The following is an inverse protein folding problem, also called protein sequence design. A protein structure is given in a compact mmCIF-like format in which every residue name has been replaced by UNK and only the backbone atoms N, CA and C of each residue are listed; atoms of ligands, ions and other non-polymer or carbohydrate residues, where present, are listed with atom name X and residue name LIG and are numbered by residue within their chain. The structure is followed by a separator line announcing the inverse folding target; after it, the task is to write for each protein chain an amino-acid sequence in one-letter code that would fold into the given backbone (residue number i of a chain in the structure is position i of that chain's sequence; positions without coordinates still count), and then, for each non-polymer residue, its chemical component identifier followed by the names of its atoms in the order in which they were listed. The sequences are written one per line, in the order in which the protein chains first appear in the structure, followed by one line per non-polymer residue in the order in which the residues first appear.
data_IF_320784114332
#
_entry.id   IF_320784114332
#
_cell.length_a   1.000
_cell.length_b   1.000
_cell.length_c   1.000
_cell.angle_alpha   90.00
_cell.angle_beta   90.00
_cell.angle_gamma   90.00
#
_symmetry.space_group_name_H-M   'P 1'
#
loop_
_entity.id
_entity.type
_entity.pdbx_description
1 polymer ?
#
# COMPACT_ATOMS: atom_id res chain seq x y z
N UNK A 1 48.80 26.84 -0.88
CA UNK A 1 48.22 25.53 -0.45
C UNK A 1 47.65 25.59 0.95
N UNK A 2 47.89 25.94 1.43
CA UNK A 2 46.74 25.79 3.15
C UNK A 2 45.87 26.41 2.92
N UNK A 3 45.95 27.71 2.65
CA UNK A 3 44.62 28.74 2.50
C UNK A 3 43.48 28.35 1.60
N UNK A 4 43.75 27.47 0.64
CA UNK A 4 42.49 26.59 -0.48
C UNK A 4 42.35 25.50 0.08
N UNK A 5 42.78 25.05 0.79
CA UNK A 5 42.48 23.45 1.68
C UNK A 5 41.77 24.15 2.65
N UNK A 6 42.35 25.31 3.58
CA UNK A 6 41.03 25.62 4.48
C UNK A 6 39.98 26.03 3.82
N UNK A 7 39.40 27.03 2.94
CA UNK A 7 38.03 27.46 2.43
C UNK A 7 37.73 25.93 1.94
N UNK A 8 38.55 24.85 1.45
CA UNK A 8 37.54 23.79 0.72
C UNK A 8 36.72 22.91 2.17
N UNK A 9 37.44 22.90 2.92
CA UNK A 9 37.12 22.19 4.63
C UNK A 9 36.10 23.47 5.13
N UNK A 10 36.30 24.54 4.63
CA UNK A 10 34.62 25.10 5.95
C UNK A 10 33.61 25.09 4.82
N UNK A 11 33.63 24.62 3.36
CA UNK A 11 32.73 24.89 2.54
C UNK A 11 31.76 23.96 3.07
N UNK A 12 32.61 22.25 2.97
CA UNK A 12 32.43 20.90 3.20
C UNK A 12 32.16 21.05 4.68
N UNK A 13 31.85 21.74 5.52
CA UNK A 13 30.95 21.52 6.67
C UNK A 13 30.25 22.27 6.82
N UNK A 14 29.84 23.50 5.95
CA UNK A 14 29.27 24.34 5.40
C UNK A 14 28.13 23.59 5.07
N UNK A 15 27.79 22.47 3.92
CA UNK A 15 27.19 22.35 3.12
C UNK A 15 26.68 21.06 4.09
N UNK A 16 27.11 20.30 5.13
CA UNK A 16 27.29 19.06 5.98
C UNK A 16 26.00 19.31 6.74
N UNK A 17 26.55 21.19 7.82
CA UNK A 17 25.74 21.55 8.98
C UNK A 17 24.52 21.50 8.06
N UNK A 18 23.96 22.53 6.92
CA UNK A 18 23.13 22.74 5.85
C UNK A 18 22.34 21.29 5.73
N UNK A 19 22.41 20.54 5.51
CA UNK A 19 21.89 19.42 5.49
C UNK A 19 21.51 18.65 6.62
N UNK A 20 22.00 18.36 7.71
CA UNK A 20 21.84 18.61 8.79
C UNK A 20 20.60 18.65 9.44
N UNK A 21 20.48 20.14 8.88
CA UNK A 21 18.77 20.84 9.41
C UNK A 21 17.54 20.54 8.75
N UNK A 22 17.74 20.16 7.33
CA UNK A 22 16.92 19.35 6.86
C UNK A 22 16.47 18.08 7.26
N UNK A 23 17.84 17.19 7.39
CA UNK A 23 17.31 16.00 8.07
C UNK A 23 16.71 16.12 9.71
N UNK A 24 17.08 16.80 10.85
CA UNK A 24 16.72 16.76 11.97
C UNK A 24 14.78 17.43 11.47
N UNK A 25 14.67 18.59 10.37
CA UNK A 25 13.42 18.88 10.39
C UNK A 25 12.47 18.07 9.74
N UNK A 26 12.98 16.55 8.77
CA UNK A 26 12.10 15.87 8.41
C UNK A 26 12.21 14.42 9.53
N UNK A 27 12.86 14.22 10.36
CA UNK A 27 12.54 14.24 11.56
C UNK A 27 11.52 14.31 12.44
N UNK A 28 11.53 15.24 13.04
CA UNK A 28 10.93 16.02 13.87
C UNK A 28 9.17 15.84 13.19
N UNK A 29 8.90 15.74 11.76
CA UNK A 29 7.98 15.70 11.21
C UNK A 29 7.52 14.26 11.19
N UNK A 30 8.51 13.18 11.47
CA UNK A 30 7.58 11.67 11.72
C UNK A 30 8.53 11.22 10.97
N UNK A 31 9.08 11.55 9.83
CA UNK A 31 9.43 10.54 8.79
C UNK A 31 11.23 9.87 9.21
N UNK A 32 10.93 8.72 8.82
CA UNK A 32 11.98 8.01 8.75
C UNK A 32 12.64 7.39 7.60
N UNK A 33 14.07 7.09 7.98
CA UNK A 33 15.12 6.92 6.58
C UNK A 33 15.60 7.91 5.70
N UNK A 34 15.30 9.36 6.59
CA UNK A 34 15.47 10.38 5.48
C UNK A 34 17.25 10.95 5.54
N UNK A 35 17.43 11.08 4.17
CA UNK A 35 18.40 11.42 3.79
C UNK A 35 18.42 12.72 3.05
N UNK A 36 19.05 13.51 3.03
CA UNK A 36 19.19 15.14 2.39
C UNK A 36 20.68 15.42 2.08
N UNK A 37 20.71 16.07 0.74
CA UNK A 37 21.88 16.66 0.04
C UNK A 37 21.24 17.81 -0.56
N UNK A 38 22.39 19.18 -0.98
CA UNK A 38 22.00 19.92 -1.13
C UNK A 38 22.71 20.43 -2.33
N UNK A 39 22.15 20.94 -3.59
CA UNK A 39 23.13 21.55 -4.78
C UNK A 39 22.89 22.67 -4.88
N UNK A 40 23.73 23.84 -5.04
CA UNK A 40 23.51 24.91 -5.26
C UNK A 40 21.67 25.22 -4.76
N UNK A 41 20.40 25.86 -5.80
CA UNK A 41 19.17 26.18 -5.13
C UNK A 41 18.43 24.43 -5.78
N UNK A 42 18.96 23.38 -5.61
CA UNK A 42 18.24 21.99 -5.49
C UNK A 42 18.21 21.09 -4.12
N UNK A 43 17.20 20.86 -3.55
CA UNK A 43 17.43 20.46 -2.29
C UNK A 43 17.07 18.53 -3.08
N UNK A 44 17.99 17.28 -2.58
CA UNK A 44 17.52 16.31 -3.09
C UNK A 44 17.16 15.65 -1.58
N UNK A 45 15.90 14.96 -1.65
CA UNK A 45 15.74 13.93 -0.17
C UNK A 45 15.20 12.67 -1.16
N UNK A 46 15.48 11.72 0.29
CA UNK A 46 14.80 10.69 0.54
C UNK A 46 14.06 9.98 1.80
N UNK A 47 12.55 9.87 1.83
CA UNK A 47 12.10 9.92 2.86
C UNK A 47 11.44 8.07 2.95
N UNK A 48 10.54 8.21 4.11
CA UNK A 48 10.00 7.41 4.39
C UNK A 48 8.74 7.93 5.44
N UNK A 49 7.59 7.46 4.88
CA UNK A 49 6.45 8.42 5.52
C UNK A 49 5.70 7.03 6.53
N UNK A 50 5.98 6.85 7.75
CA UNK A 50 5.15 6.45 8.88
C UNK A 50 3.59 7.26 9.14
N UNK A 51 4.31 8.31 8.96
CA UNK A 51 4.11 9.34 9.90
C UNK A 51 2.05 10.16 9.40
N UNK A 52 2.04 9.83 8.43
CA UNK A 52 1.36 10.01 7.05
C UNK A 52 0.53 9.14 6.42
N UNK A 53 1.09 7.99 6.20
CA UNK A 53 1.18 6.76 5.61
C UNK A 53 -0.58 6.60 5.07
N UNK A 54 -0.76 6.28 4.16
CA UNK A 54 -2.17 5.78 3.53
C UNK A 54 -2.79 7.33 2.60
N UNK A 55 -1.95 8.42 2.80
CA UNK A 55 -2.51 9.95 2.43
C UNK A 55 -1.33 10.57 1.69
N UNK A 56 -2.26 11.69 0.88
CA UNK A 56 -0.76 12.36 0.04
C UNK A 56 -0.15 13.26 1.32
N UNK A 57 -0.72 13.54 2.33
CA UNK A 57 -0.13 14.89 2.88
C UNK A 57 1.26 14.59 3.23
N UNK A 58 2.08 13.10 3.56
CA UNK A 58 3.65 13.24 3.97
C UNK A 58 4.01 13.85 2.54
N UNK A 59 3.97 13.71 1.47
CA UNK A 59 5.37 13.97 0.15
C UNK A 59 5.17 15.71 0.35
N UNK A 60 3.43 15.81 0.35
CA UNK A 60 3.59 17.52 0.53
C UNK A 60 4.22 18.39 1.55
N UNK A 61 4.10 17.99 2.87
CA UNK A 61 4.99 18.28 4.08
C UNK A 61 6.55 18.25 3.91
N UNK A 62 6.91 17.13 3.72
CA UNK A 62 7.86 17.17 3.54
C UNK A 62 8.48 18.08 2.45
N UNK A 63 7.73 18.76 0.92
CA UNK A 63 8.15 19.82 0.40
C UNK A 63 8.06 20.77 1.26
N UNK A 64 6.66 21.86 1.72
CA UNK A 64 6.58 22.59 2.47
C UNK A 64 7.68 22.55 3.61
N UNK A 65 7.89 21.48 4.46
CA UNK A 65 9.38 21.57 5.37
C UNK A 65 10.67 21.80 4.97
N UNK A 66 11.34 21.29 3.59
CA UNK A 66 12.33 21.54 3.37
C UNK A 66 12.46 23.03 2.26
N UNK A 67 11.33 23.40 2.05
CA UNK A 67 10.98 24.49 1.25
C UNK A 67 11.08 26.06 2.72
N UNK A 68 10.63 25.63 3.50
CA UNK A 68 10.79 26.33 5.03
C UNK A 68 12.74 26.69 5.27
N UNK A 69 12.85 25.39 5.47
CA UNK A 69 14.37 24.91 6.22
C UNK A 69 15.67 25.77 5.40
N UNK A 70 15.13 25.30 4.07
CA UNK A 70 16.05 26.23 2.56
C UNK A 70 15.35 27.15 1.63
N UNK A 71 15.05 28.40 2.44
CA UNK A 71 14.42 29.50 1.65
C UNK A 71 14.78 29.84 0.41
N UNK A 72 16.50 29.44 -0.08
CA UNK A 72 16.93 29.89 -1.37
C UNK A 72 16.76 28.23 -2.40
N UNK A 73 15.83 28.15 -2.11
CA UNK A 73 15.43 26.45 -2.58
C UNK A 73 15.07 26.73 -3.99
N UNK A 74 14.85 26.59 -5.38
CA UNK A 74 13.84 26.68 -6.18
C UNK A 74 13.21 25.30 -6.99
N UNK A 75 14.11 24.21 -6.44
CA UNK A 75 13.83 23.09 -6.76
C UNK A 75 14.00 21.62 -5.73
N UNK A 76 13.05 21.01 -5.55
CA UNK A 76 13.30 19.79 -4.75
C UNK A 76 12.92 18.56 -5.11
N UNK A 77 13.74 17.58 -5.48
CA UNK A 77 13.50 16.16 -5.91
C UNK A 77 13.63 14.77 -4.37
N UNK A 78 12.55 14.71 -4.64
CA UNK A 78 11.98 14.22 -3.19
C UNK A 78 11.87 12.38 -4.01
N UNK A 79 12.31 11.84 -3.16
CA UNK A 79 12.24 9.79 -3.31
C UNK A 79 10.94 9.65 -1.71
N UNK A 80 10.05 8.84 -2.22
CA UNK A 80 9.28 8.41 -1.21
C UNK A 80 9.52 6.89 -0.98
N UNK A 81 10.14 6.18 0.00
CA UNK A 81 10.41 4.89 0.09
C UNK A 81 9.28 3.99 0.82
N UNK A 82 9.08 3.20 0.62
CA UNK A 82 7.81 2.10 1.45
C UNK A 82 8.51 1.26 1.55
N UNK A 83 8.81 0.65 3.08
CA UNK A 83 9.68 -0.94 3.47
C UNK A 83 11.10 -0.63 2.84
N UNK A 84 11.51 0.77 3.06
CA UNK A 84 12.82 0.77 2.49
C UNK A 84 13.23 0.64 0.72
N UNK A 85 12.45 0.76 0.44
CA UNK A 85 11.76 0.50 -1.35
C UNK A 85 12.01 1.70 -2.46
N UNK A 86 12.22 2.09 -2.74
CA UNK A 86 12.20 3.74 -3.11
C UNK A 86 10.85 3.23 -4.57
N UNK A 87 9.73 4.07 -4.36
CA UNK A 87 8.42 3.60 -4.97
C UNK A 87 8.23 4.49 -6.27
N UNK A 88 8.73 6.31 -6.02
CA UNK A 88 8.18 7.52 -6.26
C UNK A 88 9.06 8.33 -6.41
N UNK A 89 9.57 9.34 -7.45
CA UNK A 89 10.36 10.77 -7.34
C UNK A 89 9.21 11.87 -7.63
N UNK A 90 9.09 12.98 -6.77
CA UNK A 90 8.98 13.92 -7.07
C UNK A 90 9.63 14.93 -7.40
N UNK A 91 9.27 15.72 -8.32
CA UNK A 91 10.08 16.70 -8.82
C UNK A 91 9.17 18.08 -8.53
N UNK A 92 9.36 18.66 -7.84
CA UNK A 92 8.93 20.00 -7.28
C UNK A 92 9.92 20.92 -7.69
N UNK A 93 9.06 22.43 -8.29
CA UNK A 93 9.63 23.47 -8.84
C UNK A 93 9.12 24.93 -8.00
N UNK A 94 9.73 25.70 -8.32
CA UNK A 94 8.91 26.86 -7.54
C UNK A 94 8.53 27.76 -9.08
N UNK A 95 7.61 27.78 -9.07
CA UNK A 95 6.98 28.74 -10.61
C UNK A 95 6.32 29.48 -10.17
N UNK A 96 6.88 31.14 -10.44
CA UNK A 96 6.15 32.31 -9.64
C UNK A 96 5.85 32.06 -8.58
N UNK A 97 6.23 31.74 -7.47
CA UNK A 97 6.11 31.72 -6.02
C UNK A 97 5.49 30.53 -5.74
N UNK A 98 5.14 29.37 -6.51
CA UNK A 98 4.25 28.61 -5.92
C UNK A 98 5.21 27.34 -6.66
N UNK A 99 4.70 26.04 -5.52
CA UNK A 99 5.52 25.27 -5.88
C UNK A 99 4.55 24.09 -6.87
N UNK A 100 4.83 23.86 -7.59
CA UNK A 100 4.33 22.67 -8.92
C UNK A 100 5.46 21.71 -8.82
N UNK A 101 4.72 20.44 -9.17
CA UNK A 101 4.98 18.96 -8.89
C UNK A 101 4.71 18.00 -10.12
N UNK A 102 5.48 17.51 -10.48
CA UNK A 102 5.64 16.20 -11.32
C UNK A 102 6.33 14.76 -10.36
N UNK A 103 5.45 14.05 -11.26
CA UNK A 103 5.81 12.67 -10.11
C UNK A 103 6.05 11.40 -11.24
N UNK A 104 7.08 10.87 -11.13
CA UNK A 104 7.19 9.27 -11.87
C UNK A 104 8.38 8.26 -11.19
N UNK A 105 8.22 7.35 -11.71
CA UNK A 105 9.42 5.84 -11.34
C UNK A 105 10.66 6.40 -11.41
N UNK A 106 11.16 7.06 -12.26
CA UNK A 106 12.88 7.50 -11.96
C UNK A 106 13.11 7.83 -10.46
N UNK A 107 13.45 7.16 -9.61
CA UNK A 107 13.75 6.86 -8.22
C UNK A 107 15.57 7.23 -8.62
N UNK A 108 16.46 6.56 -9.48
CA UNK A 108 17.73 6.30 -9.49
C UNK A 108 18.05 7.73 -9.15
N UNK A 109 17.47 8.20 -10.63
CA UNK A 109 18.10 10.16 -10.43
C UNK A 109 18.41 10.89 -9.68
N UNK A 110 17.71 10.86 -8.71
CA UNK A 110 17.65 11.25 -6.93
C UNK A 110 18.57 10.24 -6.04
N UNK A 111 18.55 8.75 -6.15
CA UNK A 111 18.76 8.35 -4.79
C UNK A 111 20.48 7.62 -5.09
N UNK A 112 20.75 7.53 -6.51
CA UNK A 112 22.18 7.65 -6.87
C UNK A 112 23.23 8.73 -6.26
N UNK A 113 22.63 9.99 -5.97
CA UNK A 113 23.45 10.72 -5.36
C UNK A 113 23.81 10.80 -4.06
N UNK A 114 22.92 10.15 -3.51
CA UNK A 114 22.98 9.68 -2.16
C UNK A 114 24.42 8.72 -1.85
N UNK A 115 24.57 7.73 -2.48
CA UNK A 115 25.67 6.82 -3.03
C UNK A 115 27.32 7.57 -3.00
N UNK A 116 26.96 8.75 -3.43
CA UNK A 116 27.94 9.21 -4.16
C UNK A 116 28.82 10.31 -3.67
N UNK A 117 27.86 11.18 -2.43
CA UNK A 117 27.91 12.59 -2.35
C UNK A 117 28.02 12.79 -0.84
N UNK A 118 28.24 13.97 -0.29
CA UNK A 118 28.01 14.13 0.92
C UNK A 118 27.00 14.73 1.60
N UNK A 119 25.84 13.25 1.51
CA UNK A 119 25.02 13.63 2.57
C UNK A 119 24.40 13.09 3.92
N UNK A 120 23.80 13.63 4.33
CA UNK A 120 23.55 13.50 5.79
C UNK A 120 22.15 12.86 5.81
N UNK A 121 22.21 11.08 6.71
CA UNK A 121 21.19 10.58 7.30
C UNK A 121 20.92 10.51 8.30
N UNK A 122 19.15 10.35 8.54
CA UNK A 122 18.89 9.96 10.15
C UNK A 122 19.34 9.00 10.51
N UNK A 123 19.48 8.94 11.86
CA UNK A 123 19.45 7.59 12.68
C UNK A 123 18.22 7.06 13.13
N UNK A 124 17.31 7.61 12.54
CA UNK A 124 15.72 7.00 12.75
C UNK A 124 15.60 6.15 11.74
N UNK A 125 15.62 5.16 11.71
CA UNK A 125 15.46 3.81 10.62
C UNK A 125 13.92 3.21 11.23
N UNK A 126 13.47 2.90 9.59
CA UNK A 126 12.16 1.86 10.21
C UNK A 126 12.55 0.47 10.33
N UNK A 127 13.99 -0.07 9.79
CA UNK A 127 14.04 -1.16 10.01
C UNK A 127 13.96 -1.68 11.74
N UNK A 128 13.11 -2.84 11.86
CA UNK A 128 13.26 -3.44 13.01
C UNK A 128 12.15 -2.93 14.05
N UNK A 129 11.65 -1.57 13.50
CA UNK A 129 10.13 -1.02 14.18
C UNK A 129 8.93 -2.14 13.99
N UNK A 130 7.65 -2.16 14.75
CA UNK A 130 6.88 -2.71 14.97
C UNK A 130 5.47 -2.14 14.99
N UNK A 131 4.60 -2.08 13.82
CA UNK A 131 3.56 -1.74 13.80
C UNK A 131 2.67 -2.02 14.05
N UNK A 132 1.67 -2.22 15.24
CA UNK A 132 0.26 -2.97 15.51
C UNK A 132 -0.80 -1.78 14.57
N UNK A 133 -1.30 -2.40 13.77
CA UNK A 133 -2.64 -2.12 13.57
C UNK A 133 -3.71 -2.39 13.82
N UNK A 134 -5.02 -1.97 14.58
CA UNK A 134 -6.29 -2.61 15.02
C UNK A 134 -7.18 -2.41 13.81
N UNK A 135 -7.68 -3.29 13.13
CA UNK A 135 -8.17 -3.69 11.85
C UNK A 135 -9.34 -4.25 12.45
N UNK A 136 -10.26 -3.13 12.26
CA UNK A 136 -12.09 -4.01 12.34
C UNK A 136 -12.44 -4.48 11.13
N UNK A 137 -13.01 -5.77 11.28
CA UNK A 137 -13.56 -6.31 10.00
C UNK A 137 -15.15 -6.51 10.08
N UNK A 138 -16.46 -6.12 9.22
CA UNK A 138 -17.54 -6.15 9.23
C UNK A 138 -17.64 -7.09 7.59
N UNK A 139 -18.49 -8.50 8.23
CA UNK A 139 -18.55 -9.01 7.26
C UNK A 139 -20.38 -9.19 7.21
N UNK A 140 -20.81 -9.13 5.78
CA UNK A 140 -22.78 -8.90 5.99
C UNK A 140 -22.95 -10.00 4.65
N UNK A 141 -23.80 -11.13 5.19
CA UNK A 141 -24.15 -11.78 4.25
C UNK A 141 -25.54 -12.16 4.20
N UNK A 142 -26.42 -12.11 3.26
CA UNK A 142 -27.81 -12.07 2.90
C UNK A 142 -28.03 -13.43 1.53
N UNK A 143 -27.09 -14.26 1.80
CA UNK A 143 -27.55 -15.59 0.21
C UNK A 143 -28.73 -16.52 0.70
N UNK A 144 -28.84 -16.07 2.16
CA UNK A 144 -30.07 -17.11 2.47
C UNK A 144 -31.69 -16.76 3.01
N UNK A 145 -32.18 -17.42 2.67
CA UNK A 145 -33.99 -17.30 2.92
C UNK A 145 -33.89 -17.21 4.08
N UNK A 146 -33.60 -17.95 5.03
CA UNK A 146 -34.07 -18.36 6.14
C UNK A 146 -32.86 -17.24 7.00
N UNK A 147 -32.41 -16.74 7.35
CA UNK A 147 -31.60 -15.51 7.73
C UNK A 147 -31.89 -14.07 7.00
N UNK A 148 -32.46 -12.61 7.38
CA UNK A 148 -32.31 -11.68 6.87
C UNK A 148 -30.80 -11.05 6.39
N UNK A 149 -29.75 -11.57 7.50
CA UNK A 149 -28.73 -10.90 7.10
C UNK A 149 -28.03 -12.08 8.20
N UNK A 150 -26.92 -12.78 7.85
CA UNK A 150 -25.54 -12.86 8.44
C UNK A 150 -24.44 -11.90 8.52
N UNK A 151 -23.80 -11.88 10.03
CA UNK A 151 -23.26 -11.29 10.30
C UNK A 151 -22.42 -11.03 10.72
N UNK A 152 -20.99 -10.80 11.11
CA UNK A 152 -19.68 -10.89 11.66
C UNK A 152 -19.30 -9.63 11.91
N UNK A 153 -18.83 -9.01 13.18
CA UNK A 153 -17.86 -8.64 13.16
C UNK A 153 -16.30 -8.97 14.31
N UNK A 154 -15.60 -8.80 13.35
CA UNK A 154 -14.11 -8.76 13.90
C UNK A 154 -13.06 -8.01 14.57
N UNK A 155 -12.28 -8.56 15.30
CA UNK A 155 -10.66 -7.56 15.67
C UNK A 155 -9.66 -8.36 15.05
N UNK A 156 -8.80 -7.95 13.74
CA UNK A 156 -8.18 -8.05 13.37
C UNK A 156 -7.04 -7.17 13.38
N UNK A 157 -5.49 -7.44 15.15
CA UNK A 157 -4.65 -6.98 14.87
C UNK A 157 -3.77 -7.42 14.12
N UNK A 158 -3.09 -6.44 13.40
CA UNK A 158 -2.08 -6.65 12.09
C UNK A 158 -0.88 -6.50 13.13
N UNK A 159 -0.17 -6.90 13.06
CA UNK A 159 1.51 -6.74 13.98
C UNK A 159 2.45 -6.45 12.49
N UNK A 160 3.26 -5.90 12.22
CA UNK A 160 4.03 -5.77 10.93
C UNK A 160 4.96 -5.05 10.96
N UNK A 161 6.33 -5.25 10.82
CA UNK A 161 7.96 -5.00 10.71
C UNK A 161 8.40 -5.33 9.44
N UNK A 162 9.80 -4.40 9.04
CA UNK A 162 10.59 -4.34 7.93
C UNK A 162 12.12 -5.15 8.83
N UNK A 163 12.39 -6.17 8.21
CA UNK A 163 13.77 -5.99 8.77
C UNK A 163 15.17 -6.26 7.94
N UNK A 164 14.68 -6.17 6.62
CA UNK A 164 15.69 -5.21 5.45
C UNK A 164 14.93 -5.45 4.21
N UNK A 165 15.45 -4.17 3.21
CA UNK A 165 15.35 -3.50 2.04
C UNK A 165 14.21 -4.44 1.50
N UNK A 166 13.20 -4.10 1.34
CA UNK A 166 11.36 -4.69 0.25
C UNK A 166 11.10 -5.60 1.25
N UNK A 167 11.56 -5.97 2.58
CA UNK A 167 10.87 -7.06 3.44
C UNK A 167 9.70 -6.58 3.94
N UNK A 168 8.63 -7.57 4.10
CA UNK A 168 7.31 -7.45 5.32
C UNK A 168 7.23 -8.58 5.39
N UNK A 169 7.10 -8.29 7.29
CA UNK A 169 6.80 -9.71 8.09
C UNK A 169 5.07 -9.36 8.50
N UNK A 170 4.17 -9.97 8.33
CA UNK A 170 3.05 -9.84 8.63
C UNK A 170 2.04 -10.69 9.72
N UNK A 171 1.69 -10.45 11.18
CA UNK A 171 1.09 -11.71 11.66
C UNK A 171 -0.06 -10.93 12.04
N UNK A 172 -1.35 -11.53 11.74
CA UNK A 172 -3.26 -11.31 11.68
C UNK A 172 -3.55 -12.28 11.92
N UNK A 173 -3.70 -12.19 13.62
CA UNK A 173 -5.08 -13.24 14.43
C UNK A 173 -6.31 -12.57 13.91
N UNK A 174 -7.07 -13.21 13.19
CA UNK A 174 -8.93 -12.68 13.02
C UNK A 174 -9.37 -13.15 14.29
N UNK A 175 -9.89 -11.97 15.52
CA UNK A 175 -10.62 -12.65 16.77
C UNK A 175 -12.01 -12.09 16.53
N UNK A 176 -12.78 -13.11 16.56
CA UNK A 176 -14.41 -13.18 16.64
C UNK A 176 -14.68 -12.26 17.88
N UNK A 177 -15.65 -11.43 17.47
CA UNK A 177 -16.16 -10.42 18.51
C UNK A 177 -17.72 -10.71 18.25
N UNK A 178 -18.64 -10.71 17.29
CA UNK A 178 -19.59 -10.81 16.91
C UNK A 178 -19.91 -11.94 16.23
N UNK A 179 -20.73 -12.99 16.30
CA UNK A 179 -20.99 -13.32 14.84
C UNK A 179 -22.72 -14.06 14.74
N UNK A 180 -23.52 -14.11 14.44
CA UNK A 180 -24.94 -14.93 13.93
C UNK A 180 -24.62 -15.77 13.34
N UNK A 181 -23.31 -15.84 12.46
CA UNK A 181 -23.26 -17.02 11.25
C UNK A 181 -23.66 -18.42 12.22
N UNK A 182 -23.52 -19.59 11.51
CA UNK A 182 -24.18 -20.95 11.78
C UNK A 182 -22.87 -21.94 12.44
N UNK A 183 -23.07 -22.27 13.27
CA UNK A 183 -22.48 -22.90 14.95
C UNK A 183 -21.37 -23.46 14.17
N UNK A 184 -21.07 -24.14 13.41
CA UNK A 184 -20.40 -24.82 12.35
C UNK A 184 -19.10 -23.71 11.40
N UNK A 185 -19.62 -22.50 11.54
CA UNK A 185 -18.61 -21.76 10.75
C UNK A 185 -17.58 -21.47 11.31
N UNK A 186 -16.43 -21.31 10.44
CA UNK A 186 -15.07 -21.09 10.87
C UNK A 186 -14.80 -19.95 11.46
N UNK A 187 -15.71 -18.70 11.14
CA UNK A 187 -16.05 -17.41 11.14
C UNK A 187 -16.06 -17.30 12.73
N UNK A 188 -16.65 -18.12 13.39
CA UNK A 188 -16.82 -18.11 14.67
C UNK A 188 -15.96 -18.38 15.75
N UNK A 189 -14.41 -18.69 14.98
CA UNK A 189 -13.10 -18.93 15.86
C UNK A 189 -11.91 -17.97 15.27
N UNK A 190 -10.87 -18.25 16.57
CA UNK A 190 -9.61 -17.60 15.89
C UNK A 190 -9.01 -18.28 14.70
N UNK A 191 -8.65 -17.01 13.99
CA UNK A 191 -8.40 -17.51 12.65
C UNK A 191 -7.00 -16.92 12.14
N UNK A 192 -6.31 -17.21 11.38
CA UNK A 192 -5.13 -16.36 10.83
C UNK A 192 -5.60 -15.82 9.66
N UNK A 193 -5.54 -14.56 9.82
CA UNK A 193 -5.60 -13.87 8.44
C UNK A 193 -4.16 -13.82 7.35
N UNK A 194 -3.92 -12.56 7.06
CA UNK A 194 -2.21 -12.53 6.29
C UNK A 194 -1.58 -12.28 6.90
N UNK A 195 -0.76 -13.58 7.59
CA UNK A 195 -0.05 -14.21 8.32
C UNK A 195 0.91 -14.45 7.38
N UNK A 196 2.30 -13.48 6.86
CA UNK A 196 3.09 -13.69 5.73
C UNK A 196 4.17 -13.18 5.61
N UNK A 197 5.46 -13.77 5.35
CA UNK A 197 6.55 -12.52 4.39
C UNK A 197 6.70 -12.36 3.32
N UNK A 198 6.72 -10.96 3.54
CA UNK A 198 6.44 -9.96 1.76
C UNK A 198 7.64 -9.65 1.50
N UNK A 199 8.61 -9.75 0.02
CA UNK A 199 9.32 -9.32 -0.70
C UNK A 199 9.24 -8.63 -1.70
N UNK A 200 9.22 -7.13 -1.89
CA UNK A 200 8.89 -6.12 -2.65
C UNK A 200 10.38 -6.00 -3.72
N UNK A 201 10.28 -6.02 -4.74
CA UNK A 201 11.17 -5.94 -5.89
C UNK A 201 10.54 -4.67 -7.06
N UNK A 202 11.55 -3.97 -7.23
CA UNK A 202 11.71 -3.06 -8.20
C UNK A 202 12.75 -3.12 -9.19
N UNK A 203 12.20 -3.09 -10.27
CA UNK A 203 13.38 -3.00 -11.49
C UNK A 203 13.51 -2.12 -12.88
N UNK A 204 14.35 -1.46 -13.04
CA UNK A 204 14.38 -0.51 -14.21
C UNK A 204 12.99 0.67 -13.58
N UNK A 205 12.71 1.25 -12.76
CA UNK A 205 11.36 2.17 -12.28
C UNK A 205 10.52 1.59 -12.77
N UNK A 206 10.29 0.64 -13.87
CA UNK A 206 8.98 0.48 -14.37
C UNK A 206 7.98 -0.73 -14.20
N UNK A 207 9.39 -1.97 -13.85
CA UNK A 207 8.55 -3.33 -13.37
C UNK A 207 8.56 -3.00 -11.75
N UNK A 208 8.05 -3.67 -11.12
CA UNK A 208 7.54 -3.27 -9.81
C UNK A 208 6.68 -5.04 -9.65
N UNK A 209 7.27 -5.92 -8.58
CA UNK A 209 6.51 -6.85 -7.97
C UNK A 209 6.70 -7.48 -6.62
N UNK A 210 5.74 -8.29 -6.03
CA UNK A 210 5.88 -8.61 -4.80
C UNK A 210 5.75 -10.30 -4.71
N UNK A 211 6.89 -10.69 -3.89
CA UNK A 211 6.25 -12.41 -3.42
C UNK A 211 6.23 -12.34 -2.13
N UNK A 212 5.17 -13.07 -1.86
CA UNK A 212 4.27 -13.34 -0.55
C UNK A 212 4.41 -14.95 0.06
N UNK A 213 4.75 -15.42 1.15
CA UNK A 213 4.83 -16.87 1.42
C UNK A 213 4.40 -17.03 3.05
N UNK A 214 3.18 -17.74 3.03
CA UNK A 214 2.38 -17.49 4.44
C UNK A 214 0.94 -18.00 4.37
N UNK A 215 0.59 -17.37 5.57
CA UNK A 215 -1.31 -17.85 5.22
C UNK A 215 -1.95 -16.11 4.66
N UNK A 216 -3.14 -16.37 4.10
CA UNK A 216 -3.72 -15.41 3.59
C UNK A 216 -5.04 -15.52 3.84
N UNK A 217 -5.95 -14.25 4.00
CA UNK A 217 -7.14 -14.50 4.50
C UNK A 217 -8.14 -15.02 3.50
N UNK A 218 -9.40 -15.52 3.43
CA UNK A 218 -9.76 -16.45 2.70
C UNK A 218 -9.51 -17.95 3.09
N UNK A 219 -9.16 -18.09 4.43
CA UNK A 219 -8.36 -19.59 5.00
C UNK A 219 -7.34 -20.44 3.82
N UNK A 220 -6.70 -19.37 3.15
CA UNK A 220 -5.32 -19.54 2.47
C UNK A 220 -4.27 -19.77 2.97
N UNK A 221 -3.24 -20.67 2.58
CA UNK A 221 -1.70 -21.12 3.20
C UNK A 221 -1.11 -21.06 1.69
N UNK A 222 -0.12 -20.42 1.43
CA UNK A 222 0.76 -20.64 0.17
C UNK A 222 1.83 -19.97 0.06
N UNK A 223 1.64 -19.69 -1.46
CA UNK A 223 2.74 -18.64 -2.11
C UNK A 223 2.02 -18.28 -3.07
N UNK A 224 2.18 -16.35 -3.48
CA UNK A 224 1.75 -15.54 -3.90
C UNK A 224 2.49 -14.95 -4.57
N UNK A 225 2.27 -14.65 -6.02
CA UNK A 225 3.35 -13.56 -6.67
C UNK A 225 2.71 -12.67 -7.85
N UNK A 226 2.91 -11.10 -7.40
CA UNK A 226 2.53 -10.01 -8.14
C UNK A 226 3.44 -9.59 -9.09
N UNK A 227 2.96 -9.86 -10.46
CA UNK A 227 4.25 -8.69 -11.02
C UNK A 227 3.23 -7.67 -12.04
N UNK A 228 4.23 -6.69 -11.84
CA UNK A 228 3.36 -5.39 -12.84
C UNK A 228 4.13 -4.84 -13.22
N UNK A 229 3.31 -4.31 -14.85
CA UNK A 229 4.64 -3.08 -15.46
C UNK A 229 3.74 -1.77 -15.66
N UNK A 230 4.80 -0.50 -15.55
CA UNK A 230 4.11 0.74 -15.02
C UNK A 230 3.73 1.17 -17.09
N UNK A 231 3.33 1.26 -17.36
CA UNK A 231 3.02 1.63 -19.16
C UNK A 231 3.00 2.57 -19.35
N UNK A 232 2.49 3.86 -18.55
CA UNK A 232 2.23 4.84 -18.52
C UNK A 232 2.22 5.63 -16.83
N UNK A 233 2.51 6.83 -16.62
CA UNK A 233 2.43 7.49 -15.00
C UNK A 233 0.73 6.83 -14.66
N UNK A 234 -0.43 6.84 -15.75
CA UNK A 234 -1.70 6.74 -15.09
C UNK A 234 -2.36 5.54 -15.57
N UNK A 235 -1.36 4.63 -16.31
CA UNK A 235 -1.63 3.10 -16.38
C UNK A 235 -0.59 2.04 -16.37
N UNK A 236 -1.19 0.72 -15.46
CA UNK A 236 -0.06 -0.15 -15.28
C UNK A 236 -0.84 -1.43 -15.58
N UNK A 237 0.06 -2.83 -15.77
CA UNK A 237 -0.66 -3.96 -16.50
C UNK A 237 0.42 -4.74 -15.35
N UNK A 238 -0.37 -6.31 -15.00
CA UNK A 238 0.30 -6.93 -14.52
C UNK A 238 -0.71 -8.47 -14.33
N UNK A 239 -0.03 -9.35 -13.56
CA UNK A 239 -0.57 -10.80 -13.27
C UNK A 239 -0.15 -11.15 -12.07
N UNK A 240 -1.17 -11.40 -11.47
CA UNK A 240 -1.32 -11.86 -10.02
C UNK A 240 -1.40 -13.39 -10.02
N UNK A 241 -0.30 -14.10 -9.37
CA UNK A 241 -0.89 -15.98 -9.64
C UNK A 241 -0.37 -16.48 -8.15
N UNK A 242 -1.05 -17.31 -7.77
CA UNK A 242 -0.67 -17.99 -6.44
C UNK A 242 -0.60 -19.41 -6.45
N UNK A 243 -0.64 -20.02 -5.58
CA UNK A 243 -0.42 -21.39 -5.25
C UNK A 243 -1.13 -21.62 -3.21
N UNK A 244 -2.45 -22.12 -3.77
CA UNK A 244 -2.58 -22.09 -1.83
C UNK A 244 -3.21 -22.94 -1.75
N UNK A 245 -3.50 -23.65 -0.65
CA UNK A 245 -4.58 -25.08 0.04
C UNK A 245 -4.93 -23.75 1.12
N UNK A 246 -6.24 -24.44 1.69
CA UNK A 246 -7.07 -24.45 2.52
C UNK A 246 -6.56 -24.66 3.82
N UNK A 247 -6.51 -23.62 5.02
CA UNK A 247 -5.74 -23.48 6.06
C UNK A 247 -6.41 -22.76 7.05
N UNK A 248 -6.63 -23.56 8.23
CA UNK A 248 -7.94 -22.82 8.96
C UNK A 248 -7.69 -24.15 10.72
N UNK A 249 -7.91 -22.99 11.87
CA UNK A 249 -8.30 -23.77 12.49
C UNK A 249 -9.46 -24.35 13.14
N UNK A 250 -9.51 -25.44 13.08
CA UNK A 250 -10.47 -26.40 13.62
C UNK A 250 -11.09 -26.55 14.80
N UNK A 251 -11.76 -27.15 15.69
CA UNK A 251 -12.19 -27.55 17.09
C UNK A 251 -10.73 -27.96 17.99
N UNK A 252 -10.04 -28.74 17.73
CA UNK A 252 -9.10 -29.16 18.15
C UNK A 252 -7.55 -29.29 17.65
N UNK A 253 -7.70 -28.61 16.70
CA UNK A 253 -6.26 -28.94 15.45
C UNK A 253 -6.25 -27.52 14.37
N UNK A 254 -5.21 -27.32 13.80
CA UNK A 254 -4.92 -26.43 12.80
C UNK A 254 -5.10 -27.38 11.85
N UNK A 255 -6.00 -27.49 10.41
CA UNK A 255 -6.03 -28.00 9.39
C UNK A 255 -5.76 -27.13 8.59
N UNK A 256 -4.76 -28.06 7.62
CA UNK A 256 -3.89 -27.80 6.39
C UNK A 256 -4.73 -28.82 5.13
N UNK A 257 -5.04 -28.41 4.13
CA UNK A 257 -5.77 -29.40 2.78
C UNK A 257 -4.40 -29.47 2.68
N UNK A 258 -4.36 -30.84 2.05
CA UNK A 258 -3.79 -31.91 1.19
C UNK A 258 -3.64 -31.07 0.06
N UNK A 259 -2.51 -31.11 -0.81
CA UNK A 259 -2.41 -31.00 -1.99
C UNK A 259 -2.68 -31.67 -3.45
N UNK A 260 -3.99 -31.91 -4.11
CA UNK A 260 -4.18 -32.53 -4.93
C UNK A 260 -4.23 -31.91 -6.12
N UNK A 261 -3.38 -32.23 -6.84
CA UNK A 261 -2.86 -32.29 -8.20
C UNK A 261 -4.12 -32.45 -9.16
N UNK A 262 -4.83 -33.37 -8.30
CA UNK A 262 -6.22 -34.04 -9.90
C UNK A 262 -7.49 -33.86 -9.29
N UNK A 263 -7.96 -32.82 -8.03
CA UNK A 263 -8.82 -32.25 -7.51
C UNK A 263 -10.06 -31.52 -8.02
N UNK A 264 -10.72 -31.49 -8.35
CA UNK A 264 -11.91 -29.88 -8.64
C UNK A 264 -11.66 -28.99 -7.41
N UNK A 265 -10.70 -28.63 -6.68
CA UNK A 265 -10.40 -27.65 -5.80
C UNK A 265 -9.51 -27.08 -6.32
N UNK A 266 -9.82 -25.56 -6.62
CA UNK A 266 -7.94 -25.03 -6.91
C UNK A 266 -6.81 -24.68 -6.49
N UNK A 267 -5.96 -25.08 -6.54
CA UNK A 267 -4.84 -24.90 -5.65
C UNK A 267 -4.19 -23.16 -6.30
N UNK A 268 -4.46 -23.22 -7.67
CA UNK A 268 -3.77 -22.02 -8.60
C UNK A 268 -4.84 -21.21 -9.12
N UNK A 269 -4.30 -20.21 -9.05
CA UNK A 269 -4.88 -18.92 -9.51
C UNK A 269 -3.97 -18.19 -10.34
N UNK A 270 -4.67 -17.50 -11.23
CA UNK A 270 -3.49 -16.66 -12.59
C UNK A 270 -5.09 -15.77 -12.76
N UNK A 271 -4.34 -14.16 -12.56
CA UNK A 271 -5.20 -13.27 -12.49
C UNK A 271 -4.62 -12.20 -13.56
N UNK A 272 -5.18 -11.52 -14.74
CA UNK A 272 -4.40 -10.38 -15.56
C UNK A 272 -4.74 -9.25 -15.17
N UNK A 273 -4.18 -8.45 -14.74
CA UNK A 273 -4.96 -6.98 -14.32
C UNK A 273 -4.11 -6.02 -15.30
N UNK A 274 -5.55 -4.76 -15.63
CA UNK A 274 -4.92 -3.72 -16.11
C UNK A 274 -5.66 -2.53 -15.42
N UNK A 275 -4.86 -1.41 -15.02
CA UNK A 275 -5.50 -0.54 -14.04
C UNK A 275 -5.29 0.97 -14.52
N UNK A 276 -5.99 1.65 -14.93
CA UNK A 276 -5.99 3.39 -15.54
C UNK A 276 -6.72 4.12 -14.81
N UNK A 277 -6.16 5.23 -14.64
CA UNK A 277 -6.57 6.40 -13.74
C UNK A 277 -6.55 7.48 -14.61
N UNK A 278 -7.91 8.15 -14.79
CA UNK A 278 -8.02 9.51 -15.42
C UNK A 278 -7.90 10.53 -14.21
N UNK A 279 -7.08 11.01 -14.62
CA UNK A 279 -6.28 11.99 -13.53
C UNK A 279 -7.63 13.40 -13.48
N UNK A 280 -8.61 13.22 -14.51
CA UNK A 280 -9.38 14.99 -14.71
C UNK A 280 -10.82 14.87 -13.91
N UNK A 281 -11.27 12.94 -13.64
CA UNK A 281 -12.44 13.15 -13.07
C UNK A 281 -11.93 11.81 -11.39
N UNK A 282 -10.82 11.87 -11.84
CA UNK A 282 -10.07 10.90 -10.35
C UNK A 282 -10.91 9.91 -10.41
N UNK A 283 -11.43 9.10 -11.72
CA UNK A 283 -11.68 7.85 -11.82
C UNK A 283 -10.56 6.96 -12.01
N UNK A 284 -10.70 5.65 -11.45
CA UNK A 284 -10.03 4.49 -11.61
C UNK A 284 -10.74 3.54 -12.16
N UNK A 285 -9.97 2.64 -13.15
CA UNK A 285 -10.43 1.66 -13.69
C UNK A 285 -9.75 0.63 -13.81
N UNK A 286 -10.17 -0.41 -13.02
CA UNK A 286 -9.73 -1.94 -13.08
C UNK A 286 -10.00 -3.11 -13.93
N UNK A 287 -9.59 -3.52 -14.57
CA UNK A 287 -9.89 -4.63 -15.32
C UNK A 287 -8.87 -6.09 -15.06
N UNK A 288 -9.59 -6.88 -14.06
CA UNK A 288 -8.91 -8.30 -13.93
C UNK A 288 -9.97 -9.25 -14.42
N UNK A 289 -8.60 -10.05 -14.78
CA UNK A 289 -9.71 -11.37 -15.89
C UNK A 289 -8.24 -12.79 -15.75
N UNK A 290 -9.14 -13.75 -15.52
CA UNK A 290 -8.45 -15.14 -15.67
C UNK A 290 -9.02 -15.95 -14.86
N UNK A 291 -8.20 -17.30 -14.05
CA UNK A 291 -8.83 -18.01 -13.24
C UNK A 291 -8.63 -17.73 -11.88
N UNK A 292 -10.00 -17.59 -11.43
CA UNK A 292 -10.07 -16.85 -9.85
C UNK A 292 -9.57 -18.03 -8.66
N UNK A 293 -10.04 -17.52 -7.89
CA UNK A 293 -9.16 -18.09 -6.51
C UNK A 293 -9.95 -20.16 -6.01
N UNK A 294 -11.21 -20.00 -6.28
CA UNK A 294 -11.73 -21.56 -6.50
C UNK A 294 -11.89 -22.09 -8.01
N UNK A 295 -11.18 -21.23 -8.69
CA UNK A 295 -11.17 -22.01 -10.06
C UNK A 295 -11.78 -22.10 -11.01
N UNK A 296 -12.70 -21.08 -11.06
CA UNK A 296 -13.53 -20.53 -11.86
C UNK A 296 -12.92 -19.55 -12.68
N UNK A 297 -13.27 -19.19 -13.65
CA UNK A 297 -12.58 -18.37 -15.19
C UNK A 297 -13.54 -17.48 -15.59
N UNK A 298 -13.48 -15.83 -15.21
CA UNK A 298 -13.81 -14.74 -15.49
C UNK A 298 -13.14 -13.70 -15.63
N UNK A 299 -13.91 -12.51 -15.37
CA UNK A 299 -13.31 -11.21 -15.59
C UNK A 299 -14.26 -10.13 -14.63
N UNK A 300 -13.36 -9.11 -14.35
CA UNK A 300 -14.33 -8.92 -13.11
C UNK A 300 -13.48 -7.00 -13.73
N UNK A 301 -14.77 -5.83 -13.64
CA UNK A 301 -14.58 -4.28 -14.03
C UNK A 301 -14.89 -3.65 -13.03
N UNK A 302 -13.79 -3.04 -12.20
CA UNK A 302 -13.86 -1.97 -11.06
C UNK A 302 -13.76 -0.85 -11.36
N UNK A 303 -14.78 -0.03 -11.20
CA UNK A 303 -14.44 1.65 -11.22
C UNK A 303 -14.71 2.12 -9.99
N UNK A 304 -13.50 2.95 -9.77
CA UNK A 304 -13.80 3.91 -8.00
C UNK A 304 -13.65 5.21 -8.46
N UNK A 305 -14.14 5.93 -8.18
CA UNK A 305 -13.68 7.06 -8.18
C UNK A 305 -13.46 7.44 -6.54
N UNK A 306 -12.24 8.71 -6.84
CA UNK A 306 -11.33 9.16 -5.27
C UNK A 306 -12.03 10.68 -5.10
N UNK A 307 -12.24 10.85 -3.77
CA UNK A 307 -12.59 12.17 -3.46
C UNK A 307 -11.39 12.64 -2.13
N UNK A 308 -9.98 12.54 -2.81
CA UNK A 308 -8.89 13.24 -1.60
C UNK A 308 -8.51 11.57 -1.33
N UNK A 309 -8.79 11.17 0.24
CA UNK A 309 -8.53 10.50 1.12
C UNK A 309 -9.81 9.48 0.85
N UNK A 310 -11.04 9.81 0.44
CA UNK A 310 -12.19 8.73 0.17
C UNK A 310 -11.99 7.96 -0.78
N UNK A 311 -12.54 7.07 -0.84
CA UNK A 311 -12.97 6.46 -2.28
C UNK A 311 -14.38 5.97 -2.50
N UNK A 312 -14.92 5.20 -3.37
CA UNK A 312 -16.28 5.02 -3.62
C UNK A 312 -16.08 4.01 -5.02
N UNK A 313 -16.67 2.96 -5.14
CA UNK A 313 -16.76 2.38 -6.44
C UNK A 313 -17.76 1.17 -6.44
N UNK A 314 -17.78 0.63 -8.12
CA UNK A 314 -19.10 -0.32 -8.20
C UNK A 314 -18.11 -0.69 -9.31
N UNK A 315 -18.66 -2.46 -9.06
CA UNK A 315 -17.73 -3.26 -9.82
C UNK A 315 -19.39 -4.49 -10.24
N UNK A 316 -18.61 -5.16 -12.05
CA UNK A 316 -19.40 -6.35 -11.90
C UNK A 316 -18.21 -7.04 -12.64
N UNK A 317 -18.63 -8.23 -11.85
CA UNK A 317 -18.19 -10.06 -12.67
C UNK A 317 -19.17 -10.79 -13.55
N UNK A 318 -17.91 -11.48 -14.18
CA UNK A 318 -18.75 -12.64 -15.03
C UNK A 318 -17.68 -13.50 -15.01
N UNK A 319 -18.05 -14.54 -14.64
CA UNK A 319 -17.52 -16.16 -13.98
C UNK A 319 -18.06 -17.11 -13.83
N UNK A 320 -17.45 -18.46 -14.50
CA UNK A 320 -17.95 -19.38 -14.78
C UNK A 320 -19.11 -19.54 -14.85
N UNK A 321 -19.99 -18.35 -15.85
CA UNK A 321 -21.02 -18.38 -16.42
C UNK A 321 -22.22 -17.85 -15.74
N UNK A 322 -21.70 -17.55 -14.65
CA UNK A 322 -22.81 -16.67 -13.54
C UNK A 322 -22.03 -15.31 -13.68
N UNK A 323 -23.16 -14.32 -13.18
CA UNK A 323 -22.46 -12.82 -13.17
C UNK A 323 -23.18 -12.20 -11.58
N UNK A 324 -22.56 -11.40 -11.39
CA UNK A 324 -22.61 -10.21 -10.05
C UNK A 324 -22.12 -9.28 -10.19
N UNK A 325 -22.58 -8.28 -9.09
CA UNK A 325 -22.47 -6.97 -9.11
C UNK A 325 -22.27 -6.77 -7.54
N UNK A 326 -21.57 -5.60 -7.41
CA UNK A 326 -21.43 -4.23 -6.25
C UNK A 326 -20.85 -3.34 -5.95
N UNK A 327 -20.83 -3.00 -5.23
CA UNK A 327 -20.37 -1.55 -4.61
C UNK A 327 -19.27 -2.05 -3.51
N UNK A 328 -18.58 -1.26 -3.35
CA UNK A 328 -17.24 -0.98 -2.38
C UNK A 328 -16.51 0.39 -2.12
N UNK A 329 -16.36 0.56 -0.66
CA UNK A 329 -15.83 1.92 -0.81
C UNK A 329 -14.54 2.24 0.63
N UNK A 330 -14.06 3.10 0.55
CA UNK A 330 -12.87 3.26 1.32
C UNK A 330 -13.15 4.43 2.13
N UNK A 331 -12.59 4.75 3.65
CA UNK A 331 -12.98 5.63 4.11
C UNK A 331 -11.97 6.03 4.93
N UNK A 332 -11.04 7.06 5.49
CA UNK A 332 -10.25 7.37 6.36
C UNK A 332 -10.32 7.04 7.43
N UNK A 333 -9.94 6.55 8.53
CA UNK A 333 -10.25 6.00 9.71
C UNK A 333 -8.89 6.66 10.94
N UNK A 334 -8.09 6.98 10.27
CA UNK A 334 -6.37 7.14 10.64
C UNK A 334 -6.63 8.99 11.06
N UNK A 335 -5.58 9.62 11.98
CA UNK A 335 -6.07 10.55 12.29
C UNK A 335 -5.13 11.77 11.40
N UNK A 336 -5.30 12.54 10.87
CA UNK A 336 -4.29 13.61 10.02
C UNK A 336 -2.84 13.44 10.11
N UNK A 337 -2.20 12.63 11.84
CA UNK A 337 -0.88 12.57 11.83
C UNK A 337 -0.79 11.63 12.93
N UNK A 338 -0.11 10.11 12.78
CA UNK A 338 0.15 9.20 13.51
C UNK A 338 1.28 9.69 14.83
N UNK A 339 0.99 9.21 15.84
CA UNK A 339 1.85 9.87 16.62
C UNK A 339 2.92 8.79 16.50
N UNK A 340 4.35 9.32 16.43
CA UNK A 340 5.95 8.76 16.26
C UNK A 340 6.20 8.01 17.37
N UNK A 341 6.07 7.09 17.91
CA UNK A 341 6.79 6.64 19.30
C UNK A 341 7.77 5.60 19.03
N UNK A 342 8.62 5.46 19.81
CA UNK A 342 9.95 4.05 19.67
C UNK A 342 10.07 3.53 18.98
N UNK A 343 9.85 2.10 19.10
CA UNK A 343 10.47 1.28 18.33
C UNK A 343 8.74 0.09 18.33
N UNK A 344 7.75 0.50 18.70
CA UNK A 344 6.51 -0.29 19.02
C UNK A 344 5.44 1.44 19.11
N UNK A 345 4.54 1.24 17.67
CA UNK A 345 3.70 2.20 17.22
C UNK A 345 1.87 1.30 16.77
N UNK A 346 1.40 1.78 17.69
CA UNK A 346 -0.30 1.04 18.20
C UNK A 346 -0.91 2.26 17.02
N UNK A 347 -1.64 1.52 16.30
CA UNK A 347 -1.95 2.81 15.05
C UNK A 347 -3.81 1.93 14.63
N UNK A 348 -4.49 2.56 14.33
CA UNK A 348 -5.89 2.48 13.51
C UNK A 348 -5.43 2.18 12.07
N UNK A 349 -5.75 1.21 11.70
CA UNK A 349 -6.26 1.54 9.92
C UNK A 349 -6.14 2.51 8.89
N UNK A 350 -5.28 2.70 8.33
CA UNK A 350 -5.50 3.79 7.11
C UNK A 350 -6.83 3.85 6.62
N UNK A 351 -7.56 3.17 6.60
CA UNK A 351 -8.85 3.03 5.71
C UNK A 351 -9.53 2.06 6.42
N UNK A 352 -10.68 2.34 6.87
CA UNK A 352 -11.89 1.25 6.61
C UNK A 352 -12.49 1.03 4.98
N UNK A 353 -12.08 0.03 5.19
CA UNK A 353 -12.50 -0.49 3.30
C UNK A 353 -13.90 -1.86 3.55
N UNK A 354 -14.64 -1.60 2.78
CA UNK A 354 -15.91 -2.65 2.97
C UNK A 354 -16.35 -2.72 1.37
N UNK A 355 -16.42 -4.51 0.83
CA UNK A 355 -17.12 -4.49 -0.43
C UNK A 355 -18.40 -4.89 0.09
N UNK A 356 -19.40 -4.82 -0.64
CA UNK A 356 -20.93 -4.83 -0.67
C UNK A 356 -20.92 -6.23 -1.97
N UNK A 357 -21.30 -7.56 -1.93
CA UNK A 357 -21.88 -8.44 -3.50
C UNK A 357 -22.70 -8.10 -3.18
N UNK A 358 -23.58 -8.02 -4.45
CA UNK A 358 -25.31 -8.53 -4.32
C UNK A 358 -24.75 -9.91 -5.10
N UNK A 359 -24.78 -11.13 -4.53
CA UNK A 359 -25.18 -12.36 -4.67
C UNK A 359 -26.56 -12.86 -5.21
N UNK A 360 -26.48 -13.15 -6.63
CA UNK A 360 -27.82 -12.89 -7.66
C UNK A 360 -27.79 -14.40 -7.08
N UNK A 361 -27.13 -15.35 -6.87
CA UNK A 361 -28.14 -16.88 -7.10
C UNK A 361 -26.90 -17.49 -5.81
N UNK A 362 -27.49 -18.76 -5.84
CA UNK A 362 -26.85 -19.61 -4.83
C UNK A 362 -25.53 -20.42 -5.18
N UNK A 363 -25.61 -20.81 -6.03
CA UNK A 363 -24.12 -21.71 -6.51
C UNK A 363 -22.65 -20.24 -6.68
N UNK A 364 -23.30 -19.21 -6.56
CA UNK A 364 -22.30 -18.39 -6.93
C UNK A 364 -22.01 -18.36 -5.14
N UNK A 365 -22.55 -18.01 -4.11
CA UNK A 365 -22.12 -17.82 -2.97
C UNK A 365 -21.78 -19.19 -2.48
N UNK A 366 -22.01 -20.59 -2.85
CA UNK A 366 -22.06 -22.08 -2.34
C UNK A 366 -20.29 -21.95 -2.79
N UNK A 367 -19.99 -21.69 -4.26
CA UNK A 367 -18.63 -21.91 -4.83
C UNK A 367 -17.48 -20.96 -4.22
N UNK A 368 -17.79 -19.40 -4.23
CA UNK A 368 -17.30 -18.37 -3.60
C UNK A 368 -16.85 -17.95 -5.21
N UNK A 369 -17.42 -18.34 -6.37
CA UNK A 369 -17.40 -18.17 -7.60
C UNK A 369 -16.58 -15.90 -7.35
N UNK A 370 -15.09 -16.02 -8.27
CA UNK A 370 -15.08 -14.40 -8.37
C UNK A 370 -13.67 -14.38 -7.27
N UNK A 371 -13.80 -14.70 -6.64
CA UNK A 371 -12.90 -14.47 -4.89
C UNK A 371 -11.22 -14.28 -5.59
N UNK A 372 -10.78 -13.41 -5.43
CA UNK A 372 -9.61 -13.00 -5.86
C UNK A 372 -8.53 -13.45 -4.01
N UNK A 373 -7.42 -13.83 -4.04
CA UNK A 373 -6.74 -14.08 -3.05
C UNK A 373 -6.51 -12.83 -2.14
N UNK A 374 -6.65 -12.18 -0.77
CA UNK A 374 -6.36 -10.93 -0.08
C UNK A 374 -4.96 -11.02 0.44
N UNK A 375 -3.89 -10.67 -0.09
CA UNK A 375 -2.40 -10.82 -0.07
C UNK A 375 -2.40 -9.52 1.21
N UNK A 376 -3.03 -8.47 1.69
CA UNK A 376 -2.70 -7.56 2.02
C UNK A 376 -3.93 -7.02 2.85
N UNK A 377 -4.48 -6.68 4.35
CA UNK A 377 -5.38 -6.47 4.73
C UNK A 377 -6.07 -5.35 4.23
N UNK A 378 -5.65 -4.33 3.34
CA UNK A 378 -6.41 -3.20 2.53
C UNK A 378 -5.53 -3.12 1.21
N UNK A 379 -6.17 -4.30 0.36
CA UNK A 379 -5.81 -4.20 -0.65
C UNK A 379 -6.68 -3.30 -1.39
N UNK A 380 -7.62 -3.07 -1.26
CA UNK A 380 -8.47 -1.83 -2.51
C UNK A 380 -7.69 -0.29 -2.99
N UNK A 381 -6.68 -0.19 -2.14
CA UNK A 381 -6.01 0.81 -2.47
C UNK A 381 -4.26 0.89 -2.50
N UNK A 382 -4.03 -0.17 -2.64
CA UNK A 382 -2.42 -0.36 -2.65
C UNK A 382 -1.54 -0.07 -3.55
N UNK A 383 -2.67 -0.80 -4.43
CA UNK A 383 -2.07 -0.52 -6.76
C UNK A 383 -2.45 0.54 -6.88
N UNK A 384 -3.35 1.67 -6.66
CA UNK A 384 -3.63 3.02 -6.79
C UNK A 384 -2.74 4.11 -6.02
N UNK A 385 -2.58 3.77 -4.67
CA UNK A 385 -1.52 4.99 -4.30
C UNK A 385 -0.70 5.38 -4.40
N UNK A 386 0.19 4.13 -5.00
CA UNK A 386 1.60 4.05 -6.07
C UNK A 386 1.27 4.52 -7.46
N UNK A 387 0.34 5.10 -7.76
CA UNK A 387 0.23 5.48 -9.52
C UNK A 387 0.81 7.06 -9.29
N UNK A 388 1.68 7.52 -9.98
CA UNK A 388 2.07 8.47 -10.32
C UNK A 388 1.39 9.54 -10.26
N UNK A 389 0.29 9.70 -11.25
CA UNK A 389 -0.57 10.60 -11.67
C UNK A 389 -1.58 11.02 -10.58
N UNK A 390 -2.11 9.88 -10.04
CA UNK A 390 -2.95 10.40 -9.03
C UNK A 390 -2.27 11.30 -7.78
N UNK A 391 -1.14 10.62 -7.11
CA UNK A 391 -0.54 11.24 -6.06
C UNK A 391 0.06 12.16 -6.55
N UNK A 392 0.52 12.82 -8.05
CA UNK A 392 0.75 14.32 -8.62
C UNK A 392 -0.43 15.10 -8.30
N UNK A 393 -1.47 14.70 -8.41
CA UNK A 393 -2.94 15.35 -8.69
C UNK A 393 -2.99 15.97 -7.15
N UNK A 394 -2.95 15.03 -6.08
CA UNK A 394 -3.40 15.16 -5.03
C UNK A 394 -2.51 15.85 -3.72
N UNK A 395 -1.06 15.51 -4.35
CA UNK A 395 -0.08 16.35 -3.28
C UNK A 395 0.31 17.77 -4.29
N UNK A 396 -0.37 17.92 -5.82
CA UNK A 396 -0.16 19.24 -6.22
C UNK A 396 -1.85 20.09 -5.39
N UNK A 397 -2.81 19.75 -5.05
CA UNK A 397 -3.73 19.90 -4.27
C UNK A 397 -3.92 19.91 -3.11
N UNK A 398 -3.03 19.92 -2.39
CA UNK A 398 -2.59 19.95 -0.34
C UNK A 398 -1.48 21.33 -1.13
N UNK A 399 -0.68 21.00 -1.59
CA UNK A 399 0.23 22.30 -1.77
C UNK A 399 -0.67 23.81 -2.31
N UNK A 400 -1.70 23.49 -2.79
CA UNK A 400 -2.15 24.78 -3.28
C UNK A 400 -2.95 24.72 -2.09
N UNK A 401 -3.39 24.49 -1.46
CA UNK A 401 -4.20 24.74 -0.15
C UNK A 401 -5.77 23.99 -0.50
N UNK A 402 -5.79 23.51 -1.41
CA UNK A 402 -7.27 22.86 -1.77
C UNK A 402 -7.57 21.46 -1.40
N UNK A 403 -6.90 20.58 -0.02
CA UNK A 403 -6.80 19.88 0.07
C UNK A 403 -6.44 19.89 1.93
N UNK A 404 -7.15 19.53 2.67
CA UNK A 404 -6.38 19.50 3.91
C UNK A 404 -5.27 18.45 4.51
#
# INVERSE_FOLDING_TARGET
MKKYVLCFISMLMGVCAYAQDGVAALAEEGFENVSVSCENTTVYSVIEDPAYRGTFRGPAKAIMQLSKTYPRCERIELVILEYETPKVALHAAKVSGRWTVQVDYDTHSVTDRFTTGSAVSSANKSTGKVDVTLNPIVSLDNHRFDKLFEAGFFLAPTVETTLWKGNRINIEPIIPVYTNMDAGSRDRRLQLGSTNIQQDFIFGGRWYGTLSVGTFRSYRLGANVDLGYRVLPQMSVGIRANWTVDSYFGDDNWYVGSVDFKGNRSEVSALLRADYFDVATALNAQLTAGRFLYGDYGARLDITRHYGDYAIGVFGILTGGEHNAGFHFAIPVRGKRNKQGGYLRVNLPEYYDMQYNMVSYFEYADERMGTELEVRPIENRSLQYWNAAYIQRNVQRILDGKLD
#
